data_IF_834128515915
#
_entry.id   IF_834128515915
#
_cell.length_a   1.000
_cell.length_b   1.000
_cell.length_c   1.000
_cell.angle_alpha   90.00
_cell.angle_beta   90.00
_cell.angle_gamma   90.00
#
_symmetry.space_group_name_H-M   'P 1'
#
loop_
_entity.id
_entity.type
_entity.pdbx_description
1 polymer ?
#
# COMPACT_ATOMS: atom_id res chain seq x y z
N UNK A 1 13.17 10.73 14.01
CA UNK A 1 13.39 9.23 13.60
C UNK A 1 13.19 8.12 14.70
N UNK A 2 12.63 9.26 15.79
CA UNK A 2 12.35 8.00 17.10
C UNK A 2 10.44 8.04 16.94
N UNK A 3 10.10 7.83 15.46
CA UNK A 3 8.81 7.91 15.89
C UNK A 3 8.16 6.56 15.66
N UNK A 4 9.03 5.96 15.11
CA UNK A 4 8.63 4.38 14.89
C UNK A 4 8.86 3.18 15.33
N UNK A 5 9.42 3.44 16.53
CA UNK A 5 9.85 2.32 17.18
C UNK A 5 8.92 1.44 18.25
N UNK A 6 7.16 1.61 18.02
CA UNK A 6 6.69 1.37 18.55
C UNK A 6 5.22 0.75 17.95
N UNK A 7 5.18 0.71 16.39
CA UNK A 7 3.73 0.76 16.42
C UNK A 7 3.11 -1.02 15.49
N UNK A 8 2.13 -1.10 16.20
CA UNK A 8 1.42 -2.84 15.75
C UNK A 8 1.26 -2.87 14.46
N UNK A 9 1.08 -3.68 13.50
CA UNK A 9 0.67 -3.83 11.93
C UNK A 9 -0.96 -2.96 12.19
N UNK A 10 -2.28 -2.80 13.59
CA UNK A 10 -2.85 -2.08 13.81
C UNK A 10 -2.70 -0.73 13.60
N UNK A 11 -2.03 -0.33 14.19
CA UNK A 11 -1.25 1.06 13.96
C UNK A 11 -0.60 2.07 13.35
N UNK A 12 -0.42 0.75 12.22
CA UNK A 12 0.27 1.15 10.49
C UNK A 12 -0.60 1.55 10.13
N UNK A 13 -2.35 0.85 9.97
CA UNK A 13 -3.03 0.76 9.16
C UNK A 13 -4.08 2.47 9.81
N UNK A 14 -3.92 2.43 11.28
CA UNK A 14 -4.77 3.66 11.93
C UNK A 14 -3.72 4.82 11.31
N UNK A 15 -2.76 4.99 10.84
CA UNK A 15 -1.70 5.80 10.22
C UNK A 15 -2.01 6.18 9.25
N UNK A 16 -1.99 4.76 8.13
CA UNK A 16 -2.76 5.06 6.77
C UNK A 16 -4.22 6.30 6.66
N UNK A 17 -5.32 5.51 7.45
CA UNK A 17 -6.01 6.01 7.36
C UNK A 17 -6.09 7.20 7.68
N UNK A 18 -5.39 7.90 8.57
CA UNK A 18 -5.47 8.94 9.07
C UNK A 18 -4.85 10.21 8.51
N UNK A 19 -3.63 9.52 7.42
CA UNK A 19 -3.41 10.42 6.44
C UNK A 19 -4.09 10.37 5.26
N UNK A 20 -5.11 9.38 5.10
CA UNK A 20 -6.20 9.58 3.53
C UNK A 20 -6.94 10.68 3.87
N UNK A 21 -7.51 10.64 5.93
CA UNK A 21 -8.82 11.27 6.10
C UNK A 21 -8.52 12.63 5.45
N UNK A 22 -7.31 13.04 6.07
CA UNK A 22 -6.26 14.43 5.85
C UNK A 22 -6.07 14.37 4.77
N UNK A 23 -5.81 13.50 3.76
CA UNK A 23 -5.94 14.04 2.09
C UNK A 23 -7.54 14.32 1.40
N UNK A 24 -8.65 13.79 2.35
CA UNK A 24 -9.93 13.60 2.20
C UNK A 24 -10.30 13.05 0.64
N UNK A 25 -9.21 11.61 0.81
CA UNK A 25 -9.16 10.68 0.32
C UNK A 25 -10.57 9.42 0.95
N UNK A 26 -11.03 9.07 0.06
CA UNK A 26 -12.12 8.13 0.64
C UNK A 26 -11.82 6.83 0.46
N UNK A 27 -12.13 5.47 1.48
CA UNK A 27 -11.61 4.30 1.61
C UNK A 27 -12.72 3.59 2.27
N UNK A 28 -11.88 2.53 2.18
CA UNK A 28 -12.92 0.92 2.87
C UNK A 28 -11.56 -0.01 3.53
N UNK A 29 -11.74 -0.51 4.54
CA UNK A 29 -10.41 -1.15 5.36
C UNK A 29 -11.14 -2.78 5.20
N UNK A 30 -10.06 -3.62 5.19
CA UNK A 30 -10.17 -4.97 5.11
C UNK A 30 -11.43 -5.68 3.85
N UNK A 31 -11.25 -5.25 3.04
CA UNK A 31 -11.92 -4.96 1.40
C UNK A 31 -11.64 -6.63 0.79
N UNK A 32 -12.35 -7.73 0.58
CA UNK A 32 -11.90 -8.29 -0.75
C UNK A 32 -11.51 -7.59 -1.78
N UNK A 33 -10.04 -8.13 -2.15
CA UNK A 33 -9.48 -7.44 -3.60
C UNK A 33 -10.62 -8.28 -4.83
N UNK A 34 -11.13 -7.80 -6.00
CA UNK A 34 -11.49 -7.92 -7.04
C UNK A 34 -10.62 -8.86 -8.25
N UNK A 35 -9.34 -8.86 -7.34
CA UNK A 35 -8.60 -9.75 -8.61
C UNK A 35 -8.08 -11.14 -7.96
N UNK A 36 -8.95 -11.72 -7.13
CA UNK A 36 -7.96 -12.22 -5.97
C UNK A 36 -6.33 -12.03 -5.49
N UNK A 37 -6.33 -13.61 -4.67
CA UNK A 37 -4.50 -14.30 -4.51
C UNK A 37 -4.12 -14.15 -5.65
N UNK A 38 -2.65 -14.00 -5.57
CA UNK A 38 -1.66 -14.65 -6.63
C UNK A 38 -2.06 -16.22 -6.54
N UNK A 39 -2.58 -16.80 -5.24
CA UNK A 39 -2.77 -18.01 -5.17
C UNK A 39 -4.37 -18.41 -5.56
N UNK A 40 -3.74 -19.47 -7.20
CA UNK A 40 -5.42 -19.96 -7.12
C UNK A 40 -6.26 -20.19 -6.01
N UNK A 41 -7.54 -20.11 -6.23
CA UNK A 41 -8.40 -20.70 -4.98
C UNK A 41 -8.65 -19.72 -4.10
N UNK A 42 -7.66 -18.43 -3.68
CA UNK A 42 -7.56 -17.87 -2.67
C UNK A 42 -8.28 -16.51 -2.74
N UNK A 43 -8.95 -16.10 -1.82
CA UNK A 43 -9.82 -14.90 -1.56
C UNK A 43 -8.38 -14.21 -0.90
N UNK A 44 -8.11 -12.44 -0.83
CA UNK A 44 -7.23 -11.65 -0.65
C UNK A 44 -8.05 -10.61 -0.38
N UNK A 45 -7.66 -10.38 1.36
CA UNK A 45 -8.10 -9.41 1.72
C UNK A 45 -6.97 -8.16 1.82
N UNK A 46 -7.40 -7.00 1.34
CA UNK A 46 -6.57 -5.93 1.07
C UNK A 46 -6.63 -4.83 2.50
N UNK A 47 -5.65 -4.55 3.15
CA UNK A 47 -5.83 -3.98 4.49
C UNK A 47 -6.72 -2.37 4.13
N UNK A 48 -6.10 -2.10 2.97
CA UNK A 48 -7.19 -0.62 2.66
C UNK A 48 -7.12 -0.24 1.40
N UNK A 49 -8.51 0.14 0.69
CA UNK A 49 -8.64 0.46 -0.87
C UNK A 49 -9.35 1.88 -0.72
N UNK A 50 -8.31 2.39 -1.03
CA UNK A 50 -9.28 4.01 -1.87
C UNK A 50 -10.13 3.83 -2.92
N UNK A 51 -11.00 4.67 -2.80
CA UNK A 51 -12.21 4.42 -3.27
C UNK A 51 -12.44 5.89 -4.05
N UNK A 52 -13.31 5.74 -5.21
CA UNK A 52 -14.28 6.92 -5.69
C UNK A 52 -15.70 7.41 -5.13
N UNK A 53 -16.32 8.30 -5.21
CA UNK A 53 -17.61 8.44 -4.98
C UNK A 53 -18.68 7.18 -4.74
N UNK A 54 -18.54 6.43 -6.01
CA UNK A 54 -19.43 5.20 -6.32
C UNK A 54 -18.70 3.84 -5.78
N UNK A 55 -17.75 3.88 -4.64
CA UNK A 55 -17.35 2.96 -4.15
C UNK A 55 -16.15 1.84 -4.85
N UNK A 56 -15.97 2.48 -6.11
CA UNK A 56 -15.06 1.66 -7.28
C UNK A 56 -13.47 1.77 -6.58
N UNK A 57 -12.45 1.02 -6.68
CA UNK A 57 -11.39 0.47 -6.31
C UNK A 57 -10.59 1.64 -7.15
N UNK A 58 -10.00 2.36 -6.54
CA UNK A 58 -8.70 3.54 -7.12
C UNK A 58 -7.12 3.01 -6.82
N UNK A 59 -7.14 2.41 -5.40
CA UNK A 59 -5.90 1.73 -5.60
C UNK A 59 -6.17 0.97 -4.44
N UNK A 60 -5.21 -0.35 -4.34
CA UNK A 60 -5.00 -1.19 -3.07
C UNK A 60 -3.30 -0.76 -2.44
N UNK A 61 -3.44 -0.80 -0.86
CA UNK A 61 -3.37 -0.66 0.23
C UNK A 61 -2.76 -1.54 0.84
N UNK A 62 -1.49 -1.91 1.27
CA UNK A 62 -1.06 -3.24 2.17
C UNK A 62 -0.19 -2.50 3.03
N UNK A 63 -0.84 -2.66 4.34
CA UNK A 63 0.41 -2.66 5.96
C UNK A 63 0.99 -3.48 5.83
N UNK A 64 2.55 -3.37 6.39
CA UNK A 64 3.69 -4.12 6.40
C UNK A 64 3.95 -3.84 8.09
N UNK A 65 3.85 -3.57 8.85
CA UNK A 65 5.12 -3.54 10.28
C UNK A 65 5.72 -4.84 10.87
N UNK A 66 7.19 -4.31 10.86
CA UNK A 66 7.90 -5.27 11.53
C UNK A 66 9.04 -4.77 12.76
N UNK A 67 8.80 -4.92 14.13
CA UNK A 67 9.73 -4.11 14.86
C UNK A 67 11.04 -5.42 15.32
N UNK A 68 11.11 -6.57 15.19
CA UNK A 68 11.85 -7.65 15.73
C UNK A 68 12.60 -7.65 14.37
N UNK A 69 13.96 -8.17 14.16
CA UNK A 69 14.27 -9.24 13.31
C UNK A 69 13.83 -10.54 13.62
N UNK A 70 13.60 -11.13 12.04
CA UNK A 70 13.42 -12.82 12.22
C UNK A 70 13.10 -13.58 10.75
N UNK A 71 12.59 -14.39 10.47
CA UNK A 71 12.51 -15.11 9.10
C UNK A 71 11.41 -14.56 8.26
N UNK A 72 11.41 -13.40 8.59
CA UNK A 72 10.12 -11.82 7.32
C UNK A 72 10.54 -11.92 6.10
N UNK A 73 11.61 -12.65 5.41
CA UNK A 73 11.71 -12.92 4.36
C UNK A 73 10.50 -13.10 3.13
N UNK A 74 9.79 -13.92 3.80
CA UNK A 74 8.58 -14.20 3.83
C UNK A 74 7.30 -13.13 3.23
N UNK A 75 7.42 -12.38 4.47
CA UNK A 75 6.19 -11.07 4.36
C UNK A 75 6.12 -9.79 3.72
N UNK A 76 7.02 -9.12 2.91
CA UNK A 76 7.23 -7.96 2.56
C UNK A 76 7.57 -8.62 0.98
N UNK A 77 8.14 -9.80 0.46
CA UNK A 77 8.46 -10.44 -0.78
C UNK A 77 7.09 -10.65 -1.12
N UNK A 78 6.33 -11.38 -0.54
CA UNK A 78 4.95 -11.65 -0.82
C UNK A 78 4.00 -10.49 -0.89
N UNK A 79 4.19 -9.91 -0.48
CA UNK A 79 2.93 -8.67 -0.27
C UNK A 79 3.55 -7.92 -1.61
N UNK A 80 5.26 -8.01 -2.27
CA UNK A 80 5.25 -6.91 -3.16
C UNK A 80 4.75 -7.89 -4.42
N UNK A 81 4.96 -9.21 -4.60
CA UNK A 81 4.46 -10.13 -5.82
C UNK A 81 3.08 -9.59 -6.30
N UNK A 82 2.22 -9.89 -4.58
CA UNK A 82 0.62 -9.74 -5.06
C UNK A 82 0.73 -8.11 -5.16
N UNK A 83 1.30 -7.33 -4.94
CA UNK A 83 0.86 -5.59 -5.56
C UNK A 83 1.37 -5.82 -6.89
N UNK A 84 2.48 -6.41 -7.35
CA UNK A 84 2.65 -5.90 -8.58
C UNK A 84 2.02 -7.00 -9.62
N UNK A 85 1.25 -7.98 -9.22
CA UNK A 85 -0.14 -8.90 -10.06
C UNK A 85 -1.05 -7.86 -9.76
N UNK A 86 -1.77 -7.01 -8.67
CA UNK A 86 -3.08 -6.30 -8.61
C UNK A 86 -2.54 -4.81 -9.97
N UNK A 87 -1.21 -4.64 -9.71
CA UNK A 87 -0.76 -3.23 -11.01
C UNK A 87 -0.83 -4.09 -12.44
N UNK A 88 -0.12 -4.96 -12.63
CA UNK A 88 -0.63 -5.76 -13.98
C UNK A 88 -1.85 -6.25 -14.30
N UNK A 89 -2.99 -6.24 -13.42
CA UNK A 89 -4.37 -6.31 -13.56
C UNK A 89 -5.05 -5.12 -13.69
N UNK A 90 -4.33 -3.74 -13.56
CA UNK A 90 -5.04 -2.37 -13.73
C UNK A 90 -5.37 -1.95 -12.32
N UNK A 91 -5.02 -2.71 -11.64
CA UNK A 91 -5.59 -2.22 -10.40
C UNK A 91 -4.24 -1.25 -9.49
N UNK A 92 -3.94 0.14 -9.69
CA UNK A 92 -2.77 0.79 -8.50
C UNK A 92 -2.67 -0.27 -7.29
N UNK A 93 -1.95 -0.34 -7.27
CA UNK A 93 -1.33 -0.88 -5.72
C UNK A 93 0.21 -0.56 -4.84
N UNK A 94 -0.09 -0.37 -3.51
CA UNK A 94 1.30 0.34 -2.54
C UNK A 94 1.23 -0.99 -1.42
N UNK A 95 2.54 -0.75 -1.20
CA UNK A 95 2.83 -1.63 0.26
C UNK A 95 3.30 -0.21 0.92
N UNK A 96 2.46 0.24 1.98
CA UNK A 96 3.22 1.05 3.31
C UNK A 96 3.80 0.34 4.03
N UNK A 97 5.01 0.36 4.53
CA UNK A 97 5.69 -0.17 5.60
C UNK A 97 6.45 0.56 6.79
N UNK A 98 6.11 0.04 7.40
CA UNK A 98 7.06 0.61 8.92
C UNK A 98 8.08 -0.25 9.83
N UNK A 99 9.11 0.49 10.76
CA UNK A 99 9.37 -0.81 11.74
C UNK A 99 10.72 -0.56 11.23
N UNK A 100 11.79 -1.39 12.28
CA UNK A 100 13.26 -1.61 12.40
C UNK A 100 13.74 -2.75 12.41
N UNK A 101 12.62 -3.83 12.04
CA UNK A 101 13.24 -5.21 11.80
C UNK A 101 13.39 -5.75 10.50
N UNK A 102 13.02 -4.83 9.89
CA UNK A 102 13.79 -5.39 8.09
C UNK A 102 15.13 -5.45 7.80
N UNK A 103 15.66 -6.36 7.19
CA UNK A 103 16.81 -6.48 6.87
C UNK A 103 17.28 -5.76 5.31
N UNK A 104 18.57 -5.44 5.22
CA UNK A 104 18.75 -4.20 4.09
C UNK A 104 18.22 -4.58 2.60
N UNK A 105 18.22 -5.96 2.39
CA UNK A 105 17.73 -6.62 1.56
C UNK A 105 16.13 -6.39 1.45
N UNK A 106 15.71 -7.18 2.00
CA UNK A 106 13.82 -6.12 2.12
C UNK A 106 13.41 -5.42 1.93
N UNK A 107 14.00 -4.53 2.44
CA UNK A 107 13.82 -3.50 2.20
C UNK A 107 13.84 -2.60 0.53
N UNK A 108 14.96 -3.08 0.40
CA UNK A 108 15.82 -2.82 -0.95
C UNK A 108 14.72 -3.06 -1.71
N UNK A 109 14.48 -4.17 -1.75
CA UNK A 109 13.85 -5.30 -2.84
C UNK A 109 12.18 -4.06 -2.96
N UNK A 110 11.84 -4.04 -1.50
CA UNK A 110 9.95 -3.87 -1.44
C UNK A 110 10.39 -1.86 -2.02
N UNK A 111 11.08 -1.26 -1.85
CA UNK A 111 11.26 -0.26 -2.63
C UNK A 111 11.51 0.46 -3.85
N UNK A 112 12.80 -0.96 -4.30
CA UNK A 112 12.54 -0.98 -5.82
C UNK A 112 11.37 -1.46 -6.73
N UNK A 113 10.25 -1.76 -6.30
CA UNK A 113 9.07 -2.35 -6.44
C UNK A 113 7.63 -1.36 -5.82
N UNK A 114 8.38 -0.57 -5.35
CA UNK A 114 7.33 1.12 -5.48
C UNK A 114 6.56 0.84 -4.19
N UNK A 115 7.02 -0.26 -3.15
CA UNK A 115 6.78 0.48 -2.17
C UNK A 115 7.02 1.39 -1.00
N UNK A 116 6.51 2.47 -0.09
CA UNK A 116 6.72 2.69 0.49
C UNK A 116 6.57 3.16 1.99
N UNK A 117 8.22 3.72 2.38
CA UNK A 117 7.76 3.83 4.16
C UNK A 117 6.96 4.88 4.45
N UNK A 118 5.96 4.23 5.35
CA UNK A 118 4.87 5.02 6.15
C UNK A 118 5.62 6.71 6.30
N UNK A 119 6.96 7.32 6.50
CA UNK A 119 7.28 8.73 6.52
C UNK A 119 6.96 9.56 5.33
N UNK A 120 6.60 8.87 4.15
CA UNK A 120 6.91 9.47 2.78
C UNK A 120 5.99 9.34 2.42
N UNK A 121 4.79 8.64 3.33
CA UNK A 121 3.38 7.63 2.32
C UNK A 121 2.86 9.46 2.06
N UNK A 122 2.26 10.16 2.72
CA UNK A 122 1.54 11.17 2.45
C UNK A 122 1.80 12.12 1.59
N UNK A 123 3.07 12.54 1.47
CA UNK A 123 3.69 13.01 0.32
C UNK A 123 3.93 12.03 -1.36
N UNK A 124 3.66 10.67 -1.21
CA UNK A 124 3.34 9.83 -1.87
C UNK A 124 2.12 9.94 -2.72
N UNK A 125 1.12 9.43 -1.73
CA UNK A 125 -0.44 9.84 -1.89
C UNK A 125 -0.75 11.02 -2.91
N UNK A 126 -0.10 12.42 -2.15
CA UNK A 126 -0.33 13.45 -3.07
C UNK A 126 0.57 13.76 -4.36
N UNK A 127 1.29 12.88 -4.79
CA UNK A 127 2.04 13.02 -6.33
C UNK A 127 0.95 11.65 -6.66
N UNK A 128 0.98 10.73 -6.27
CA UNK A 128 -0.10 9.97 -6.98
C UNK A 128 -1.17 10.77 -7.52
N UNK A 129 -1.91 10.96 -6.61
CA UNK A 129 -3.44 11.30 -7.32
C UNK A 129 -2.70 13.07 -7.31
N UNK A 130 -1.64 13.86 -7.90
CA UNK A 130 -1.64 14.84 -8.47
C UNK A 130 -1.57 14.55 -9.88
N UNK A 131 -0.76 13.54 -10.16
CA UNK A 131 -0.67 12.69 -11.55
C UNK A 131 -2.11 12.48 -12.39
N UNK A 132 -2.67 11.99 -11.17
CA UNK A 132 -3.98 10.93 -12.05
C UNK A 132 -5.35 12.48 -12.02
N UNK A 133 -4.78 13.12 -11.42
CA UNK A 133 -6.14 14.72 -11.61
C UNK A 133 -5.46 15.44 -12.86
N UNK A 134 -4.28 14.75 -13.33
CA UNK A 134 -3.89 15.77 -14.59
C UNK A 134 -4.04 14.44 -15.68
N UNK A 135 -4.40 13.43 -15.28
CA UNK A 135 -5.55 12.57 -16.77
C UNK A 135 -7.00 12.63 -16.55
N UNK A 136 -7.59 14.22 -17.33
CA UNK A 136 -8.60 13.81 -17.09
C UNK A 136 -8.92 13.54 -18.70
N UNK A 137 -7.95 14.18 -19.85
CA UNK A 137 -8.27 14.16 -21.22
C UNK A 137 -6.87 14.16 -22.27
N UNK A 138 -5.98 15.22 -21.31
CA UNK A 138 -4.93 16.00 -21.75
C UNK A 138 -3.92 14.92 -22.60
N UNK A 139 -3.89 14.39 -23.78
CA UNK A 139 -2.86 13.87 -24.88
C UNK A 139 -3.38 13.29 -26.38
N UNK A 140 -5.01 13.60 -26.21
CA UNK A 140 -5.21 13.70 -27.47
C UNK A 140 -6.29 14.92 -28.08
N UNK A 141 -5.38 15.97 -28.39
CA UNK A 141 -5.76 17.04 -29.39
C UNK A 141 -4.36 17.43 -29.60
#
# INVERSE_FOLDING_TARGET
MEFYQGKKSEELKHHVCAVLDELGLKYETERYSEVNSAIIGKRRRIDVVVVDDESNPLMHIECKHQRTAGTAEVKLFRAVVESNRDKNLGIPSIIVFSGFGWTPADMRHALLNGSVRIEFFKDWMKLFFSYRKLEPDSICD
#
